data_IF_779364586371
#
_entry.id   IF_779364586371
#
_cell.length_a   1.000
_cell.length_b   1.000
_cell.length_c   1.000
_cell.angle_alpha   90.00
_cell.angle_beta   90.00
_cell.angle_gamma   90.00
#
_symmetry.space_group_name_H-M   'P 1'
#
loop_
_entity.id
_entity.type
_entity.pdbx_description
1 polymer ?
#
# COMPACT_ATOMS: atom_id res chain seq x y z
N UNK A 1 20.45 -15.98 5.87
CA UNK A 1 21.27 -15.89 4.34
C UNK A 1 20.54 -14.79 4.45
N UNK A 2 21.57 -13.47 4.10
CA UNK A 2 21.71 -12.37 3.65
C UNK A 2 21.95 -12.22 1.98
N UNK A 3 20.43 -12.02 1.34
CA UNK A 3 20.20 -12.16 0.16
C UNK A 3 20.90 -10.42 -0.29
N UNK A 4 21.77 -10.80 -0.80
CA UNK A 4 22.90 -9.84 -1.39
C UNK A 4 22.27 -8.67 -2.58
N UNK A 5 21.90 -7.46 -2.15
CA UNK A 5 21.10 -7.00 -3.20
C UNK A 5 22.15 -7.01 -4.45
N UNK A 6 21.69 -6.95 -5.82
CA UNK A 6 22.64 -6.58 -6.91
C UNK A 6 22.78 -4.92 -6.66
N UNK A 7 24.57 -5.07 -7.07
CA UNK A 7 25.02 -3.51 -7.02
C UNK A 7 24.63 -2.31 -7.98
N UNK A 8 23.40 -2.51 -9.07
CA UNK A 8 22.63 -1.39 -9.33
C UNK A 8 21.19 -1.04 -8.71
N UNK A 9 21.03 -1.96 -7.57
CA UNK A 9 19.62 -1.82 -7.14
C UNK A 9 19.88 -1.16 -5.79
N UNK A 10 21.10 -1.06 -5.11
CA UNK A 10 21.50 -0.39 -3.94
C UNK A 10 22.12 0.55 -4.45
N UNK A 11 22.30 1.11 -5.55
CA UNK A 11 22.95 2.27 -6.24
C UNK A 11 21.56 3.17 -6.94
N UNK A 12 20.41 2.37 -7.23
CA UNK A 12 19.54 3.22 -7.34
C UNK A 12 19.15 3.68 -6.55
N UNK A 13 18.85 2.92 -5.26
CA UNK A 13 17.94 3.25 -4.11
C UNK A 13 18.55 5.06 -3.37
N UNK A 14 19.91 4.34 -3.04
CA UNK A 14 21.14 5.35 -2.59
C UNK A 14 20.63 6.66 -3.37
N UNK A 15 20.40 6.78 -4.80
CA UNK A 15 20.95 7.87 -5.70
C UNK A 15 19.60 8.48 -5.42
N UNK A 16 18.40 7.71 -5.62
CA UNK A 16 16.90 8.36 -5.01
C UNK A 16 17.10 9.01 -3.77
N UNK A 17 17.46 8.54 -2.67
CA UNK A 17 17.50 9.13 -1.40
C UNK A 17 18.13 10.52 -1.33
N UNK A 18 19.18 10.02 -2.01
CA UNK A 18 20.36 11.45 -2.03
C UNK A 18 19.65 12.32 -3.18
N UNK A 19 19.14 12.15 -4.01
CA UNK A 19 18.63 13.59 -4.70
C UNK A 19 17.71 13.89 -4.50
N UNK A 20 16.33 13.04 -4.05
CA UNK A 20 15.68 14.06 -2.97
C UNK A 20 15.48 14.71 -1.72
N UNK A 21 16.89 14.28 -0.84
CA UNK A 21 17.52 14.82 0.12
C UNK A 21 18.21 16.14 -0.10
N UNK A 22 19.11 15.96 -1.44
CA UNK A 22 20.22 17.13 -2.06
C UNK A 22 18.49 18.37 -2.21
N UNK A 23 18.20 17.82 -2.67
CA UNK A 23 16.69 19.08 -3.61
C UNK A 23 15.67 19.27 -2.60
N UNK A 24 15.83 18.78 -1.60
CA UNK A 24 14.55 18.98 -0.25
C UNK A 24 15.56 20.11 0.63
N UNK A 25 16.65 19.61 1.01
CA UNK A 25 17.92 20.65 1.83
C UNK A 25 18.12 21.63 0.92
N UNK A 26 18.21 21.63 -0.17
CA UNK A 26 18.49 23.24 -1.00
C UNK A 26 17.28 24.32 -1.08
N UNK A 27 16.25 23.35 -1.76
CA UNK A 27 14.98 24.24 -1.32
C UNK A 27 14.59 24.94 -0.21
N UNK A 28 14.75 24.45 0.83
CA UNK A 28 14.38 24.75 2.41
C UNK A 28 15.63 25.87 2.57
N UNK A 29 16.92 25.54 1.88
CA UNK A 29 17.88 26.71 2.76
C UNK A 29 17.89 27.86 1.63
N UNK A 30 17.55 27.98 0.38
CA UNK A 30 17.13 28.46 -0.36
C UNK A 30 15.56 29.70 0.26
N UNK A 31 14.70 28.59 0.66
CA UNK A 31 13.50 29.45 1.30
C UNK A 31 13.74 30.58 2.12
N UNK A 32 14.75 29.72 3.60
CA UNK A 32 14.78 30.30 4.25
C UNK A 32 15.75 31.61 4.03
N UNK A 33 16.35 31.46 2.99
CA UNK A 33 17.46 32.73 2.38
C UNK A 33 16.62 34.28 2.13
N UNK A 34 15.67 33.80 0.95
CA UNK A 34 14.93 34.56 0.43
C UNK A 34 13.47 35.13 0.60
N UNK A 35 12.69 34.29 1.29
CA UNK A 35 11.60 34.87 1.98
C UNK A 35 11.87 35.28 3.41
N UNK A 36 13.12 34.88 3.91
CA UNK A 36 13.24 35.95 5.15
C UNK A 36 11.99 35.99 6.39
N UNK A 37 11.19 36.92 6.29
CA UNK A 37 10.31 36.99 7.13
C UNK A 37 8.61 36.05 6.83
N UNK A 38 9.23 34.73 8.20
CA UNK A 38 8.02 33.59 8.44
C UNK A 38 6.47 34.66 8.15
N UNK A 39 5.70 33.95 7.86
CA UNK A 39 4.30 33.72 7.47
C UNK A 39 4.39 34.83 6.34
N UNK A 40 5.27 35.55 5.60
CA UNK A 40 4.94 36.63 4.64
C UNK A 40 4.63 35.84 2.88
N UNK A 41 3.48 35.60 2.70
CA UNK A 41 3.31 35.06 1.03
C UNK A 41 3.99 36.13 0.08
N UNK A 42 4.46 35.05 -0.90
CA UNK A 42 4.85 35.45 -1.97
C UNK A 42 4.39 34.95 -3.27
N UNK A 43 4.04 35.42 -3.93
CA UNK A 43 3.19 34.79 -4.97
C UNK A 43 3.55 34.48 -6.47
N UNK A 44 3.85 33.02 -6.41
CA UNK A 44 4.29 32.54 -7.47
C UNK A 44 3.61 32.50 -8.91
N UNK A 45 2.44 31.75 -8.42
CA UNK A 45 0.98 31.45 -9.79
C UNK A 45 -0.30 32.42 -8.86
N UNK A 46 -0.29 33.54 -9.01
CA UNK A 46 -1.51 34.31 -8.51
C UNK A 46 -1.61 34.09 -7.17
N UNK A 47 -2.93 33.60 -6.84
CA UNK A 47 -3.34 33.22 -5.30
C UNK A 47 -2.97 31.75 -5.24
N UNK A 48 -3.08 30.98 -6.14
CA UNK A 48 -3.13 29.55 -6.45
C UNK A 48 -1.85 29.00 -5.66
N UNK A 49 -0.70 29.20 -5.89
CA UNK A 49 0.73 28.71 -5.72
C UNK A 49 1.51 29.93 -4.83
N UNK A 50 1.67 30.01 -3.87
CA UNK A 50 2.58 31.13 -3.04
C UNK A 50 3.69 30.18 -2.35
N UNK A 51 4.88 31.63 -1.96
CA UNK A 51 5.80 30.58 -0.93
C UNK A 51 5.44 31.84 -0.18
N UNK A 52 5.70 30.62 1.29
CA UNK A 52 5.19 31.26 2.54
C UNK A 52 5.92 30.63 3.45
N UNK A 53 7.49 31.23 4.28
CA UNK A 53 8.53 30.37 5.34
C UNK A 53 7.59 30.38 6.19
N UNK A 54 7.50 29.17 6.82
CA UNK A 54 6.56 28.49 7.96
C UNK A 54 7.82 28.02 8.75
N UNK A 55 7.86 27.63 9.64
CA UNK A 55 9.06 26.80 11.04
C UNK A 55 7.99 26.03 11.64
N UNK A 56 7.75 24.41 11.18
CA UNK A 56 6.59 23.37 12.28
C UNK A 56 7.00 22.67 12.95
N UNK A 57 7.61 23.01 14.07
CA UNK A 57 8.14 22.61 15.50
C UNK A 57 7.29 20.89 15.78
N UNK A 58 6.55 21.17 15.48
CA UNK A 58 6.01 19.66 15.49
C UNK A 58 4.39 19.26 14.74
N UNK A 59 4.05 19.86 13.57
CA UNK A 59 3.21 19.56 12.66
C UNK A 59 3.48 18.62 11.83
N UNK A 60 2.73 17.87 11.65
CA UNK A 60 2.91 16.89 9.98
C UNK A 60 1.74 17.26 9.23
N UNK A 61 1.25 17.94 7.93
CA UNK A 61 0.20 17.70 7.58
C UNK A 61 -0.84 18.75 7.95
N UNK A 62 -0.33 19.81 9.07
CA UNK A 62 -1.20 20.02 9.85
C UNK A 62 -1.97 19.36 11.54
N UNK A 63 -1.61 18.11 11.76
CA UNK A 63 -1.46 18.00 12.91
C UNK A 63 -0.58 18.02 14.24
N UNK A 64 -1.23 18.70 14.99
CA UNK A 64 0.14 19.12 16.17
C UNK A 64 -0.42 18.03 17.32
N UNK A 65 0.36 17.57 17.84
CA UNK A 65 0.16 16.59 19.04
C UNK A 65 0.94 17.19 20.60
N UNK A 66 0.64 18.63 20.40
CA UNK A 66 1.22 19.10 21.56
C UNK A 66 2.85 19.02 21.88
N UNK A 67 2.94 19.58 23.44
CA UNK A 67 4.63 20.15 23.29
C UNK A 67 5.79 19.04 23.04
N UNK A 68 5.34 17.27 23.05
CA UNK A 68 5.97 16.91 22.53
C UNK A 68 5.86 16.11 20.94
N UNK A 69 5.18 16.92 20.70
CA UNK A 69 5.15 16.64 19.18
C UNK A 69 6.34 16.08 18.08
N UNK A 70 7.62 17.16 18.97
CA UNK A 70 8.78 16.80 17.83
C UNK A 70 9.35 15.63 17.94
N UNK A 71 9.44 15.21 19.24
CA UNK A 71 9.56 13.80 19.40
C UNK A 71 8.65 12.51 19.51
N UNK A 72 7.51 13.03 19.32
CA UNK A 72 6.57 11.86 18.78
C UNK A 72 6.79 11.98 17.69
N UNK A 73 7.07 13.01 16.34
CA UNK A 73 7.11 12.90 14.81
C UNK A 73 8.65 11.95 14.68
N UNK A 74 9.62 12.35 15.53
CA UNK A 74 10.45 12.02 14.89
C UNK A 74 10.79 10.56 15.65
N UNK A 75 9.99 9.77 16.54
CA UNK A 75 10.12 8.53 16.49
C UNK A 75 9.41 7.57 15.66
N UNK A 76 8.55 8.09 15.08
CA UNK A 76 7.32 8.04 14.19
C UNK A 76 8.37 7.73 13.42
N UNK A 77 8.78 8.68 12.38
CA UNK A 77 9.74 8.94 10.94
C UNK A 77 10.56 7.74 11.35
N UNK A 78 11.70 7.48 12.65
CA UNK A 78 12.72 6.22 12.50
C UNK A 78 12.25 4.92 12.61
N UNK A 79 10.75 5.27 13.20
CA UNK A 79 10.16 3.79 13.28
C UNK A 79 9.90 3.44 11.74
N UNK A 80 9.35 4.45 10.97
CA UNK A 80 8.81 4.17 9.64
C UNK A 80 10.15 3.97 8.66
N UNK A 81 11.05 4.44 8.92
CA UNK A 81 12.59 4.05 8.15
C UNK A 81 12.93 2.60 8.21
N UNK A 82 12.65 2.35 9.73
CA UNK A 82 12.95 1.02 10.01
C UNK A 82 11.88 -0.01 8.87
N UNK A 83 10.50 0.17 9.10
CA UNK A 83 9.85 -1.03 8.25
C UNK A 83 9.90 -0.51 7.05
N UNK A 84 10.44 0.63 6.41
CA UNK A 84 10.38 0.34 5.31
C UNK A 84 11.90 -0.06 4.66
N UNK A 85 13.41 -0.17 5.37
CA UNK A 85 14.12 -1.39 5.36
C UNK A 85 13.94 -2.24 4.99
N UNK A 86 12.80 -2.94 6.46
CA UNK A 86 12.67 -4.20 6.41
C UNK A 86 12.23 -4.46 4.85
N UNK A 87 10.32 -3.65 4.63
CA UNK A 87 10.12 -3.63 3.30
C UNK A 87 10.92 -3.93 2.10
N UNK A 88 11.94 -3.03 1.54
CA UNK A 88 13.18 -3.09 0.83
C UNK A 88 13.90 -4.57 0.78
N UNK A 89 14.37 -5.16 1.95
CA UNK A 89 15.04 -6.10 2.05
C UNK A 89 13.80 -7.24 1.55
N UNK A 90 12.56 -7.70 1.76
CA UNK A 90 11.62 -8.45 1.04
C UNK A 90 11.25 -8.50 0.19
N UNK A 91 11.13 -6.72 -0.76
CA UNK A 91 11.29 -6.53 -1.89
C UNK A 91 11.97 -7.51 -2.96
N UNK A 92 11.06 -7.99 -4.19
CA UNK A 92 11.23 -8.84 -5.07
C UNK A 92 12.70 -8.32 -6.18
N UNK A 93 13.11 -8.79 -7.14
CA UNK A 93 14.40 -7.87 -7.69
C UNK A 93 13.60 -7.75 -8.91
N UNK A 94 12.77 -7.63 -9.04
CA UNK A 94 12.31 -7.18 -10.40
C UNK A 94 11.12 -6.15 -9.92
N UNK A 95 10.38 -6.20 -9.08
CA UNK A 95 9.29 -4.61 -8.73
C UNK A 95 10.69 -3.47 -8.09
N UNK A 96 10.76 -3.15 -8.99
CA UNK A 96 11.52 -1.59 -9.04
C UNK A 96 10.37 -0.50 -8.96
N UNK A 97 9.21 -0.76 -8.92
CA UNK A 97 8.54 0.65 -8.71
C UNK A 97 8.14 0.36 -7.28
N UNK A 98 8.16 -0.93 -6.28
CA UNK A 98 8.49 -0.71 -4.78
C UNK A 98 9.71 0.07 -4.08
N UNK A 99 10.44 -0.75 -5.49
CA UNK A 99 12.02 0.10 -4.58
C UNK A 99 11.85 1.38 -4.88
N UNK A 100 11.02 2.43 -5.93
CA UNK A 100 11.61 3.75 -6.04
C UNK A 100 10.52 3.97 -4.82
N UNK A 101 9.31 3.85 -4.86
CA UNK A 101 8.44 3.86 -3.91
C UNK A 101 9.15 4.23 -2.20
N UNK A 102 9.86 3.16 -1.63
CA UNK A 102 10.75 3.32 -0.52
C UNK A 102 11.31 4.12 -0.72
N UNK A 103 12.27 4.07 -1.87
CA UNK A 103 13.52 5.28 -1.73
C UNK A 103 13.00 6.54 -1.83
N UNK A 104 11.59 7.08 -2.28
CA UNK A 104 11.07 8.81 -1.95
C UNK A 104 10.85 8.76 -0.84
N UNK A 105 10.26 7.67 -0.14
CA UNK A 105 9.28 8.12 1.24
C UNK A 105 10.81 7.80 1.84
N UNK A 106 11.60 6.94 1.89
CA UNK A 106 12.54 7.37 2.86
C UNK A 106 13.52 8.27 2.34
N UNK A 107 13.65 9.26 1.42
CA UNK A 107 14.25 10.32 1.32
C UNK A 107 14.17 11.60 1.64
N UNK A 108 12.56 11.79 1.60
CA UNK A 108 11.56 12.60 2.03
C UNK A 108 11.91 12.53 3.78
N UNK A 109 11.46 11.47 4.57
CA UNK A 109 11.20 11.13 5.43
C UNK A 109 13.10 11.59 6.11
N UNK A 110 14.27 10.87 5.57
CA UNK A 110 15.57 11.36 6.00
C UNK A 110 15.18 13.55 6.10
N UNK A 111 15.45 13.65 4.98
CA UNK A 111 15.00 14.87 4.91
C UNK A 111 14.28 16.10 6.18
N UNK A 112 12.95 15.44 6.15
CA UNK A 112 12.45 16.47 7.18
C UNK A 112 12.66 15.49 9.11
N UNK A 113 13.53 14.30 8.77
CA UNK A 113 14.17 14.17 10.29
C UNK A 113 15.21 14.90 10.86
N UNK A 114 16.04 14.84 9.43
CA UNK A 114 17.31 16.25 9.37
C UNK A 114 17.04 17.44 10.31
N UNK A 115 15.97 18.09 9.67
CA UNK A 115 15.69 19.46 9.98
C UNK A 115 15.05 19.46 11.88
N UNK A 116 14.09 18.31 11.72
CA UNK A 116 13.45 18.11 13.21
C UNK A 116 14.97 18.10 14.51
N UNK A 117 16.05 17.49 13.93
CA UNK A 117 17.33 17.05 14.86
C UNK A 117 18.16 18.31 14.73
N UNK A 118 18.24 19.06 14.04
CA UNK A 118 19.02 20.42 13.37
C UNK A 118 18.67 21.54 14.24
N UNK A 119 17.18 21.87 14.23
CA UNK A 119 16.55 23.18 14.74
C UNK A 119 15.26 23.04 15.56
N UNK A 120 15.36 23.79 16.71
CA UNK A 120 14.51 23.68 17.59
C UNK A 120 12.69 23.75 17.16
N UNK A 121 13.20 24.97 15.67
CA UNK A 121 12.11 25.75 15.23
C UNK A 121 11.49 24.85 14.04
N UNK A 122 11.64 23.15 13.65
CA UNK A 122 11.48 22.08 13.66
C UNK A 122 11.70 22.08 12.23
N UNK A 123 10.95 21.73 11.26
CA UNK A 123 11.03 21.57 9.70
C UNK A 123 10.21 23.15 8.79
N UNK A 124 11.37 22.59 7.98
CA UNK A 124 11.01 24.08 7.39
C UNK A 124 9.86 23.71 6.18
N UNK A 125 8.80 24.50 5.57
CA UNK A 125 7.75 24.38 5.44
C UNK A 125 7.71 25.58 4.15
N UNK A 126 7.64 25.61 2.74
CA UNK A 126 7.66 26.80 2.11
C UNK A 126 6.36 26.98 0.76
N UNK A 127 6.11 25.68 1.04
CA UNK A 127 4.99 25.57 -0.75
C UNK A 127 3.55 26.07 0.53
N UNK A 128 2.95 26.82 -0.32
CA UNK A 128 1.64 26.98 0.00
C UNK A 128 1.42 27.46 -1.07
N UNK A 129 -0.44 26.17 -1.08
CA UNK A 129 -1.61 26.22 -2.62
C UNK A 129 -2.92 26.42 -1.84
N UNK A 130 -3.63 26.99 -2.14
CA UNK A 130 -4.73 27.42 -1.84
C UNK A 130 -5.63 28.73 -2.55
N UNK A 131 -6.84 28.75 -2.57
CA UNK A 131 -7.42 29.79 -2.70
C UNK A 131 -7.88 30.83 -1.86
N UNK A 132 -7.99 32.11 -2.05
CA UNK A 132 -8.66 32.59 -0.47
C UNK A 132 -8.07 32.33 0.42
N UNK A 133 -9.27 31.74 1.41
CA UNK A 133 -9.30 31.07 2.75
C UNK A 133 -8.77 29.93 2.72
N UNK A 134 -9.13 29.22 1.73
CA UNK A 134 -9.11 27.47 1.37
C UNK A 134 -7.44 27.61 1.09
N UNK A 135 -6.94 27.07 1.93
CA UNK A 135 -5.21 26.48 1.64
C UNK A 135 -4.77 25.18 2.38
N UNK A 136 -4.47 24.31 1.49
CA UNK A 136 -3.85 23.65 2.01
C UNK A 136 -2.53 23.64 2.85
N UNK A 137 -2.40 23.11 3.84
CA UNK A 137 -1.48 22.93 4.81
C UNK A 137 0.08 23.56 4.16
N UNK A 138 0.90 24.20 4.31
CA UNK A 138 2.68 24.43 3.92
C UNK A 138 2.92 23.15 4.08
N UNK A 139 3.72 22.98 2.86
CA UNK A 139 4.81 21.62 2.92
C UNK A 139 6.00 21.96 1.62
N UNK A 140 6.81 20.90 1.50
CA UNK A 140 8.11 20.77 1.13
C UNK A 140 8.66 20.07 0.20
N UNK A 141 9.45 19.72 -0.34
CA UNK A 141 9.83 19.04 -1.30
C UNK A 141 9.59 18.06 -0.84
N UNK A 142 10.30 17.32 0.77
CA UNK A 142 10.57 16.37 1.40
C UNK A 142 8.90 15.38 1.74
N UNK A 143 8.38 16.57 1.92
CA UNK A 143 6.34 16.04 1.47
C UNK A 143 5.99 15.18 0.51
N UNK A 144 6.50 16.57 -0.65
CA UNK A 144 6.35 15.83 -1.81
C UNK A 144 6.66 14.65 -2.52
N UNK A 145 8.09 14.15 -2.08
CA UNK A 145 8.21 12.62 -2.29
C UNK A 145 7.79 11.77 -0.95
N UNK A 146 7.01 12.13 0.06
CA UNK A 146 6.99 11.59 0.77
C UNK A 146 5.13 10.69 0.32
N UNK A 147 4.67 12.06 -0.31
CA UNK A 147 3.04 11.93 -0.60
C UNK A 147 3.29 10.89 -2.00
N UNK A 148 4.18 11.00 -2.64
CA UNK A 148 4.10 10.72 -3.91
C UNK A 148 5.02 8.97 -3.99
N UNK A 149 5.64 8.57 -2.93
CA UNK A 149 6.22 7.44 -2.36
C UNK A 149 5.43 6.56 -2.02
N UNK A 150 4.72 7.02 -1.08
CA UNK A 150 3.60 6.55 -0.08
C UNK A 150 1.96 6.24 -1.22
N UNK A 151 1.55 7.01 -2.77
CA UNK A 151 0.62 6.79 -3.10
C UNK A 151 1.24 5.66 -4.17
N UNK A 152 2.69 5.48 -4.14
CA UNK A 152 2.90 4.17 -5.00
C UNK A 152 2.91 3.18 -4.40
N UNK A 153 3.41 3.14 -3.66
CA UNK A 153 3.82 2.26 -2.64
C UNK A 153 2.53 1.49 -2.26
N UNK A 154 1.00 2.52 -1.73
CA UNK A 154 -0.42 1.65 -2.24
C UNK A 154 -0.46 0.94 -3.34
N UNK A 155 -0.55 2.05 -4.05
CA UNK A 155 -0.61 1.43 -5.43
C UNK A 155 0.00 -0.02 -5.77
N UNK A 156 1.19 -0.11 -5.69
CA UNK A 156 2.13 -1.59 -5.56
C UNK A 156 1.39 -2.48 -4.81
N UNK A 157 0.69 -2.25 -3.60
CA UNK A 157 0.36 -3.21 -2.94
C UNK A 157 -1.36 -3.60 -2.96
N UNK A 158 -2.09 -3.09 -3.55
CA UNK A 158 -3.51 -3.02 -3.87
C UNK A 158 -3.36 -3.87 -5.28
N UNK A 159 -2.38 -3.77 -6.11
CA UNK A 159 -2.49 -4.52 -7.47
C UNK A 159 -1.82 -6.15 -7.16
N UNK A 160 -0.98 -6.45 -5.76
CA UNK A 160 -0.88 -7.53 -5.44
C UNK A 160 -1.95 -8.36 -4.81
N UNK A 161 -2.47 -7.56 -4.01
CA UNK A 161 -3.53 -8.07 -3.17
C UNK A 161 -4.55 -8.48 -4.17
N UNK A 162 -5.20 -8.22 -5.08
CA UNK A 162 -6.10 -8.35 -6.14
C UNK A 162 -5.29 -9.30 -6.91
N UNK A 163 -4.04 -9.47 -6.99
CA UNK A 163 -3.78 -10.81 -8.05
C UNK A 163 -3.66 -11.85 -7.27
N UNK A 164 -3.66 -11.75 -5.68
CA UNK A 164 -4.04 -12.89 -4.96
C UNK A 164 -4.98 -13.39 -4.72
N UNK A 165 -6.01 -12.62 -4.38
CA UNK A 165 -7.78 -12.78 -4.97
C UNK A 165 -7.93 -13.82 -5.86
N UNK A 166 -7.54 -13.10 -6.69
CA UNK A 166 -7.68 -13.87 -8.62
C UNK A 166 -7.29 -15.16 -8.91
N UNK A 167 -6.24 -15.21 -8.18
CA UNK A 167 -5.40 -16.71 -8.26
C UNK A 167 -5.97 -17.87 -7.35
N UNK A 168 -6.52 -17.29 -5.70
CA UNK A 168 -7.19 -18.17 -5.26
C UNK A 168 -8.54 -18.14 -6.15
N UNK A 169 -9.21 -17.73 -6.11
CA UNK A 169 -10.38 -18.05 -7.11
C UNK A 169 -10.31 -19.21 -8.45
N UNK A 170 -9.35 -18.86 -9.08
CA UNK A 170 -8.60 -20.08 -10.32
C UNK A 170 -8.57 -21.03 -9.58
N UNK A 171 -7.61 -21.35 -8.47
CA UNK A 171 -7.46 -22.55 -7.51
C UNK A 171 -8.76 -23.43 -7.23
N UNK A 172 -9.79 -22.71 -6.56
CA UNK A 172 -10.46 -23.16 -6.06
C UNK A 172 -11.66 -23.83 -7.01
N UNK A 173 -11.72 -23.46 -8.28
CA UNK A 173 -12.34 -23.39 -9.76
C UNK A 173 -11.58 -24.59 -10.15
N UNK A 174 -10.61 -25.08 -9.98
CA UNK A 174 -9.94 -26.04 -10.81
C UNK A 174 -10.17 -27.01 -10.30
N UNK A 175 -10.14 -26.90 -8.52
CA UNK A 175 -10.28 -27.95 -7.38
C UNK A 175 -11.96 -28.26 -7.93
N UNK A 176 -12.72 -27.73 -7.92
CA UNK A 176 -14.17 -28.04 -7.43
C UNK A 176 -14.60 -28.83 -9.52
N UNK A 177 -13.94 -28.38 -10.63
CA UNK A 177 -14.00 -29.09 -11.60
C UNK A 177 -13.41 -30.25 -11.45
N UNK A 178 -12.18 -30.65 -11.41
CA UNK A 178 -11.17 -31.87 -11.04
C UNK A 178 -12.04 -32.79 -9.81
N UNK A 179 -12.99 -31.93 -8.87
CA UNK A 179 -13.59 -33.16 -8.45
C UNK A 179 -15.01 -33.76 -9.09
N UNK A 180 -15.27 -32.81 -9.32
CA UNK A 180 -16.62 -33.55 -10.03
C UNK A 180 -16.29 -34.19 -11.34
N UNK A 181 -15.10 -34.23 -12.45
CA UNK A 181 -14.94 -34.98 -13.50
C UNK A 181 -14.32 -36.58 -13.05
N UNK A 182 -14.02 -36.77 -11.50
CA UNK A 182 -13.58 -37.87 -10.87
C UNK A 182 -15.17 -38.24 -10.61
N UNK A 183 -15.63 -37.63 -9.64
CA UNK A 183 -17.11 -38.09 -9.25
C UNK A 183 -17.98 -39.09 -10.90
N UNK A 184 -17.91 -38.51 -12.03
CA UNK A 184 -18.51 -38.89 -12.56
C UNK A 184 -17.85 -40.03 -13.98
N UNK A 185 -16.49 -40.28 -13.79
CA UNK A 185 -16.05 -41.02 -13.88
C UNK A 185 -15.77 -42.84 -12.70
N UNK A 186 -16.36 -42.71 -11.97
CA UNK A 186 -16.99 -43.55 -11.36
C UNK A 186 -17.92 -43.96 -11.29
N UNK A 187 -19.05 -43.84 -12.09
CA UNK A 187 -20.21 -44.39 -12.20
C UNK A 187 -20.33 -45.20 -13.36
N UNK A 188 -19.48 -45.97 -14.38
CA UNK A 188 -19.22 -46.24 -15.42
C UNK A 188 -18.48 -47.27 -15.13
N UNK A 189 -18.18 -48.41 -14.88
CA UNK A 189 -17.68 -49.68 -14.44
C UNK A 189 -17.86 -50.96 -13.59
N UNK A 190 -19.22 -51.33 -13.55
CA UNK A 190 -18.96 -52.74 -13.42
C UNK A 190 -20.34 -53.50 -13.67
N UNK A 191 -20.95 -53.94 -15.37
CA UNK A 191 -21.35 -54.99 -15.43
C UNK A 191 -20.90 -56.18 -15.97
N UNK A 192 -20.55 -56.91 -15.46
CA UNK A 192 -19.44 -58.46 -16.15
C UNK A 192 -19.72 -59.64 -14.98
N UNK A 193 -21.05 -60.07 -15.34
CA UNK A 193 -20.79 -61.82 -15.42
C UNK A 193 -21.37 -62.39 -13.91
N UNK A 194 -22.26 -63.16 -13.84
CA UNK A 194 -22.29 -64.28 -12.87
C UNK A 194 -24.20 -64.89 -12.97
N UNK A 195 -24.24 -66.14 -13.65
CA UNK A 195 -25.45 -66.92 -13.49
C UNK A 195 -24.15 -67.68 -12.94
N UNK A 196 -25.37 -68.72 -11.99
CA UNK A 196 -26.69 -68.97 -12.54
C UNK A 196 -28.12 -69.29 -11.05
N UNK A 197 -29.23 -70.33 -11.71
CA UNK A 197 -30.16 -70.64 -10.99
C UNK A 197 -31.25 -71.06 -10.17
N UNK A 198 -32.39 -70.56 -10.74
CA UNK A 198 -33.61 -71.17 -10.02
C UNK A 198 -34.54 -70.88 -8.74
N UNK A 199 -35.58 -70.19 -9.15
CA UNK A 199 -36.97 -70.65 -8.42
C UNK A 199 -37.53 -69.58 -8.67
N UNK A 200 -39.35 -70.61 -8.59
CA UNK A 200 -40.36 -69.76 -8.95
C UNK A 200 -40.48 -69.28 -7.67
N UNK A 201 -41.57 -68.55 -7.58
CA UNK A 201 -42.41 -68.37 -6.37
C UNK A 201 -43.43 -66.78 -5.93
N UNK A 202 -44.87 -67.06 -6.64
CA UNK A 202 -45.57 -66.28 -6.18
C UNK A 202 -45.70 -64.97 -5.14
N UNK A 203 -46.76 -64.55 -5.95
CA UNK A 203 -47.76 -63.28 -5.34
C UNK A 203 -48.01 -62.58 -3.67
N UNK A 204 -48.38 -61.65 -4.10
CA UNK A 204 -49.08 -60.73 -2.74
C UNK A 204 -48.88 -59.39 -2.88
N UNK A 205 -49.54 -58.57 -3.50
CA UNK A 205 -50.42 -57.96 -2.99
C UNK A 205 -50.47 -57.12 -1.73
N UNK A 206 -51.11 -55.76 -1.21
CA UNK A 206 -52.14 -54.51 -1.98
C UNK A 206 -51.66 -54.01 -0.61
N UNK A 207 -52.07 -52.54 -1.42
CA UNK A 207 -52.54 -51.15 -0.34
C UNK A 207 -51.30 -50.28 -0.37
N UNK A 208 -51.80 -49.43 -1.05
CA UNK A 208 -52.75 -48.11 -1.01
C UNK A 208 -52.46 -47.07 0.14
N UNK A 209 -51.83 -45.79 0.20
CA UNK A 209 -52.45 -44.52 0.15
C UNK A 209 -51.77 -43.32 -0.19
N UNK A 210 -52.53 -42.24 -0.75
CA UNK A 210 -52.10 -41.23 -0.77
C UNK A 210 -52.70 -40.30 0.16
N UNK A 211 -52.62 -39.08 0.05
CA UNK A 211 -52.52 -37.83 -1.19
C UNK A 211 -52.17 -36.70 -0.56
N UNK A 212 -51.65 -35.73 -1.52
CA UNK A 212 -51.82 -34.66 -1.76
C UNK A 212 -52.21 -33.27 -0.55
N UNK A 213 -51.64 -32.18 -0.38
CA UNK A 213 -51.90 -31.04 -1.60
C UNK A 213 -51.01 -29.90 -0.54
N UNK A 214 -51.00 -28.99 -1.70
CA UNK A 214 -49.46 -27.75 -1.16
C UNK A 214 -50.68 -26.78 -0.74
N UNK A 215 -50.11 -25.69 -0.31
CA UNK A 215 -50.09 -24.39 -0.90
C UNK A 215 -49.33 -23.31 -0.52
N UNK A 216 -49.37 -22.61 -1.57
CA UNK A 216 -48.88 -21.36 -1.89
C UNK A 216 -48.56 -20.30 -0.73
N UNK A 217 -47.82 -19.21 -0.57
CA UNK A 217 -47.23 -17.84 -1.22
C UNK A 217 -47.10 -17.40 0.44
#
# INVERSE_FOLDING_TARGET
>A
MEKSNPPGRAGLVAAIIGSVFVVDQMTKLIAVDRLVAVYVPHAVVGDALRFTLVYNPGAAFGLHLGPYSRWIFTALTIGALVLLYKLYRETERGDLVRVIAIALVSGGAFGNLLDRLRSPRGVVDFIDVGIGTSRWPTFNVADMAVSCGAILLAVVLWREDTRREAGDQNRETDQTTEGKDQAAGEGTGSAGAAQPLIASGRAGTSGTAAPDTPLHG
#
